data_IF_860961047713
#
_entry.id   IF_860961047713
#
_cell.length_a   1.000
_cell.length_b   1.000
_cell.length_c   1.000
_cell.angle_alpha   90.00
_cell.angle_beta   90.00
_cell.angle_gamma   90.00
#
_symmetry.space_group_name_H-M   'P 1'
#
loop_
_entity.id
_entity.type
_entity.pdbx_description
1 polymer ?
#
# COMPACT_ATOMS: atom_id res chain seq x y z
N UNK A 1 10.34 -24.19 21.89
CA UNK A 1 10.38 -23.79 20.32
C UNK A 1 12.21 -22.98 20.70
N UNK A 2 13.04 -22.89 20.04
CA UNK A 2 14.59 -22.56 20.24
C UNK A 2 14.58 -21.16 19.47
N UNK A 3 15.01 -20.16 19.49
CA UNK A 3 15.85 -19.20 18.83
C UNK A 3 14.89 -18.69 17.72
N UNK A 4 16.31 -19.66 16.96
CA UNK A 4 16.20 -19.79 15.80
C UNK A 4 14.56 -20.09 14.99
N UNK A 5 14.07 -21.00 15.26
CA UNK A 5 12.71 -21.09 15.18
C UNK A 5 11.85 -20.06 15.20
N UNK A 6 11.81 -19.21 16.62
CA UNK A 6 11.16 -17.60 16.75
C UNK A 6 11.67 -16.86 15.80
N UNK A 7 13.13 -16.63 15.29
CA UNK A 7 13.57 -15.68 14.53
C UNK A 7 13.06 -15.81 13.04
N UNK A 8 13.04 -17.34 12.68
CA UNK A 8 12.51 -17.61 11.19
C UNK A 8 10.57 -17.66 11.41
N UNK A 9 10.05 -18.24 12.14
CA UNK A 9 8.69 -17.06 12.39
C UNK A 9 8.53 -15.72 12.23
N UNK A 10 9.28 -14.96 12.55
CA UNK A 10 8.95 -13.95 12.95
C UNK A 10 9.74 -13.04 10.95
N UNK A 11 10.45 -13.92 10.42
CA UNK A 11 11.07 -13.26 9.23
C UNK A 11 9.88 -13.62 7.75
N UNK A 12 9.05 -14.86 8.27
CA UNK A 12 8.24 -15.10 7.44
C UNK A 12 7.19 -14.06 8.07
N UNK A 13 6.62 -13.91 8.85
CA UNK A 13 5.47 -13.20 9.21
C UNK A 13 5.88 -11.22 8.58
N UNK A 14 6.99 -10.85 8.87
CA UNK A 14 7.87 -9.95 8.37
C UNK A 14 7.29 -10.01 7.11
N UNK A 15 8.07 -10.71 6.23
CA UNK A 15 7.40 -10.78 4.41
C UNK A 15 6.50 -10.69 4.12
N UNK A 16 5.25 -11.41 4.55
CA UNK A 16 3.32 -11.01 4.41
C UNK A 16 3.11 -9.46 4.62
N UNK A 17 3.38 -9.11 6.22
CA UNK A 17 2.98 -7.67 5.93
C UNK A 17 3.74 -7.05 5.32
N UNK A 18 5.41 -6.86 5.22
CA UNK A 18 5.52 -5.95 4.48
C UNK A 18 5.36 -5.65 3.36
N UNK A 19 5.12 -6.15 2.55
CA UNK A 19 4.27 -6.86 1.37
C UNK A 19 2.92 -5.55 0.89
N UNK A 20 2.39 -6.06 2.18
CA UNK A 20 0.80 -5.35 2.51
C UNK A 20 1.19 -4.11 2.74
N UNK A 21 1.63 -3.96 3.72
CA UNK A 21 1.92 -2.34 4.40
C UNK A 21 2.83 -1.27 3.07
N UNK A 22 3.91 -2.12 1.83
CA UNK A 22 4.19 -1.50 1.11
C UNK A 22 3.08 -0.55 -0.26
N UNK A 23 2.26 -1.85 -0.05
CA UNK A 23 0.87 -1.78 -1.29
C UNK A 23 0.22 -0.72 -0.40
N UNK A 24 -0.26 -0.98 0.37
CA UNK A 24 -0.82 -0.13 1.42
C UNK A 24 -0.34 1.90 1.28
N UNK A 25 0.99 1.42 1.33
CA UNK A 25 1.28 3.04 1.74
C UNK A 25 1.52 3.35 0.10
N UNK A 26 1.51 2.98 -1.02
CA UNK A 26 1.45 2.89 -2.63
C UNK A 26 0.13 3.46 -2.72
N UNK A 27 -0.43 2.75 -2.46
CA UNK A 27 -2.10 3.40 -2.76
C UNK A 27 -2.36 4.60 -1.84
N UNK A 28 -2.02 4.74 -0.68
CA UNK A 28 -2.45 5.83 0.42
C UNK A 28 -1.73 6.54 -0.37
N UNK A 29 -0.54 6.86 -0.76
CA UNK A 29 0.31 7.53 -1.45
C UNK A 29 0.05 8.07 -2.87
N UNK A 30 -0.73 7.36 -3.77
CA UNK A 30 -0.93 7.69 -4.55
C UNK A 30 -2.40 8.82 -4.90
N UNK A 31 -3.13 8.19 -4.18
CA UNK A 31 -4.42 9.21 -3.81
C UNK A 31 -4.19 10.19 -3.33
N UNK A 32 -3.52 10.77 -2.28
CA UNK A 32 -2.79 11.69 -1.46
C UNK A 32 -2.30 12.70 -2.81
N UNK A 33 -1.42 12.44 -3.71
CA UNK A 33 -1.07 12.78 -4.38
C UNK A 33 -2.22 13.50 -5.74
N UNK A 34 -2.64 12.47 -6.15
CA UNK A 34 -3.86 12.79 -7.10
C UNK A 34 -4.95 13.68 -6.43
N UNK A 35 -5.11 14.03 -5.12
CA UNK A 35 -6.25 14.73 -4.39
C UNK A 35 -5.51 16.02 -4.26
N UNK A 36 -3.98 16.23 -3.96
CA UNK A 36 -3.03 17.23 -4.05
C UNK A 36 -3.01 17.83 -5.34
N UNK A 37 -3.21 17.51 -6.25
CA UNK A 37 -3.07 18.02 -7.76
C UNK A 37 -4.50 18.29 -8.31
N UNK A 38 -5.54 17.59 -8.60
CA UNK A 38 -6.80 18.00 -8.81
C UNK A 38 -7.58 18.43 -7.89
N UNK A 39 -7.28 18.58 -6.15
CA UNK A 39 -8.18 19.45 -5.48
C UNK A 39 -10.08 19.58 -5.73
N UNK A 40 -10.14 18.24 -6.32
CA UNK A 40 -11.84 18.28 -6.35
C UNK A 40 -12.48 17.95 -5.16
N UNK A 41 -11.92 17.14 -4.10
CA UNK A 41 -12.31 16.20 -3.12
C UNK A 41 -12.36 14.76 -3.13
N UNK A 42 -12.29 14.04 -4.69
CA UNK A 42 -12.90 13.23 -4.97
C UNK A 42 -11.70 11.92 -4.75
N UNK A 43 -12.02 10.88 -3.56
CA UNK A 43 -11.27 9.95 -3.74
C UNK A 43 -11.62 8.69 -4.87
N UNK A 44 -10.85 9.05 -5.33
CA UNK A 44 -11.30 8.03 -7.13
C UNK A 44 -9.55 7.39 -7.43
N UNK A 45 -9.48 6.38 -6.89
CA UNK A 45 -7.82 5.89 -7.21
C UNK A 45 -7.60 5.89 -8.63
N UNK A 46 -9.60 5.67 -9.55
CA UNK A 46 -9.12 5.06 -10.53
C UNK A 46 -9.72 5.70 -11.77
N UNK A 47 -10.11 7.64 -11.17
CA UNK A 47 -10.61 8.18 -11.98
C UNK A 47 -9.62 8.24 -13.31
N UNK A 48 -8.03 8.46 -13.61
CA UNK A 48 -7.85 8.46 -15.20
C UNK A 48 -7.09 6.79 -15.33
N UNK A 49 -7.32 5.77 -14.80
CA UNK A 49 -8.27 4.48 -15.45
C UNK A 49 -9.22 4.18 -16.34
N UNK A 50 -10.42 5.22 -15.40
CA UNK A 50 -11.62 4.90 -16.27
C UNK A 50 -12.31 5.74 -16.88
N UNK A 51 -12.08 7.34 -16.71
CA UNK A 51 -12.20 8.50 -17.49
C UNK A 51 -11.36 8.67 -18.83
N UNK A 52 -11.91 7.58 -19.81
CA UNK A 52 -11.16 7.26 -21.22
C UNK A 52 -11.17 8.64 -21.76
N UNK A 53 -10.21 8.91 -21.59
CA UNK A 53 -9.04 9.81 -22.48
C UNK A 53 -7.56 9.08 -23.65
#
# INVERSE_FOLDING_TARGET
>A
MNKLTKAMLLLLAAQGLGGCVLAAAAGAGYMVHDEATEGDGEFDPLEKVFDGD
#
